data_IF_919651783511
#
_entry.id   IF_919651783511
#
_cell.length_a   1.000
_cell.length_b   1.000
_cell.length_c   1.000
_cell.angle_alpha   90.00
_cell.angle_beta   90.00
_cell.angle_gamma   90.00
#
_symmetry.space_group_name_H-M   'P 1'
#
loop_
_entity.id
_entity.type
_entity.pdbx_description
1 polymer ?
#
# COMPACT_ATOMS: atom_id res chain seq x y z
N UNK A 1 -10.66 24.97 17.42
CA UNK A 1 -9.03 26.14 18.12
C UNK A 1 -9.39 25.90 19.57
N UNK A 2 -10.63 25.60 20.19
CA UNK A 2 -10.69 25.94 21.97
C UNK A 2 -10.33 24.46 22.37
N UNK A 3 -10.36 22.74 21.46
CA UNK A 3 -10.11 21.20 22.50
C UNK A 3 -8.37 21.45 22.24
N UNK A 4 -7.36 22.18 21.18
CA UNK A 4 -6.20 22.41 21.58
C UNK A 4 -5.77 22.95 22.80
N UNK A 5 -6.37 24.08 23.17
CA UNK A 5 -5.81 24.80 24.28
C UNK A 5 -6.35 24.43 25.33
N UNK A 6 -7.92 23.59 25.66
CA UNK A 6 -7.85 22.74 26.55
C UNK A 6 -6.94 21.45 26.90
N UNK A 7 -6.33 20.83 26.03
CA UNK A 7 -5.76 19.67 26.04
C UNK A 7 -3.93 20.44 26.42
N UNK A 8 -4.11 22.00 26.49
CA UNK A 8 -2.38 22.29 26.80
C UNK A 8 -2.67 22.89 28.15
N UNK A 9 -4.21 23.39 28.14
CA UNK A 9 -4.16 23.58 29.95
C UNK A 9 -3.80 22.67 30.24
N UNK A 10 -4.95 21.27 30.52
CA UNK A 10 -5.37 19.96 30.93
C UNK A 10 -6.24 20.51 31.48
N UNK A 11 -7.39 20.98 30.89
CA UNK A 11 -8.42 21.68 31.33
C UNK A 11 -9.89 20.72 30.70
N UNK A 12 -11.06 20.98 30.99
CA UNK A 12 -12.40 20.01 31.07
C UNK A 12 -11.74 18.94 30.55
N UNK A 13 -12.62 18.49 30.12
CA UNK A 13 -11.99 16.51 29.53
C UNK A 13 -10.61 16.31 30.09
N UNK A 14 -9.95 16.87 29.82
CA UNK A 14 -8.34 16.80 30.47
C UNK A 14 -7.64 16.72 31.26
N UNK A 15 -8.58 17.25 32.72
CA UNK A 15 -8.09 17.38 33.66
C UNK A 15 -8.29 16.00 34.46
N UNK A 16 -8.70 14.75 33.79
CA UNK A 16 -9.05 13.38 34.13
C UNK A 16 -7.91 12.68 34.18
N UNK A 17 -7.43 12.17 35.53
CA UNK A 17 -5.94 11.32 35.89
C UNK A 17 -5.92 10.25 35.09
N UNK A 18 -7.27 9.34 35.13
CA UNK A 18 -7.12 8.11 34.56
C UNK A 18 -7.02 8.28 32.70
N UNK A 19 -7.23 9.21 32.38
CA UNK A 19 -6.68 9.56 30.40
C UNK A 19 -5.19 9.37 30.67
N UNK A 20 -4.60 10.04 31.70
CA UNK A 20 -3.20 10.01 31.17
C UNK A 20 -2.66 9.13 32.03
N UNK A 21 -2.89 8.35 33.42
CA UNK A 21 -2.29 6.99 33.59
C UNK A 21 -3.02 6.07 32.30
N UNK A 22 -4.07 5.98 31.54
CA UNK A 22 -4.03 5.30 30.66
C UNK A 22 -3.21 5.15 29.48
N UNK A 23 -2.44 6.14 29.27
CA UNK A 23 -1.50 6.31 28.12
C UNK A 23 -0.45 5.35 27.92
N UNK A 24 -0.28 5.25 29.16
CA UNK A 24 1.39 4.13 29.73
C UNK A 24 0.87 2.63 28.99
N UNK A 25 -0.43 2.14 29.68
CA UNK A 25 -1.14 0.75 29.35
C UNK A 25 -1.85 0.60 27.88
N UNK A 26 -1.86 1.39 26.59
CA UNK A 26 -2.53 1.17 25.90
C UNK A 26 -1.98 2.06 24.54
N UNK A 27 -1.95 1.16 23.61
CA UNK A 27 -1.04 1.78 22.10
C UNK A 27 -1.65 3.45 21.96
N UNK A 28 -0.56 3.99 21.81
CA UNK A 28 -1.40 5.92 21.41
C UNK A 28 -2.63 5.77 20.11
N UNK A 29 -2.27 5.10 19.07
CA UNK A 29 -3.39 5.27 18.13
C UNK A 29 -4.64 4.77 18.68
N UNK A 30 -4.46 3.36 19.75
CA UNK A 30 -6.09 2.97 20.23
C UNK A 30 -6.54 3.78 21.34
N UNK A 31 -5.59 4.46 22.36
CA UNK A 31 -5.38 5.53 22.87
C UNK A 31 -6.31 6.86 22.37
N UNK A 32 -6.50 7.61 21.48
CA UNK A 32 -6.45 8.44 20.78
C UNK A 32 -8.40 8.27 19.89
N UNK A 33 -8.27 6.73 19.15
CA UNK A 33 -9.69 6.10 19.20
C UNK A 33 -10.31 5.82 19.67
N UNK A 34 -10.02 5.31 20.88
CA UNK A 34 -11.43 4.96 21.30
C UNK A 34 -11.04 5.90 22.99
N UNK A 35 -10.55 6.34 23.70
CA UNK A 35 -10.72 7.16 25.01
C UNK A 35 -10.82 8.51 24.67
N UNK A 36 -10.10 8.84 23.53
CA UNK A 36 -10.31 10.46 22.91
C UNK A 36 -10.64 10.88 21.52
N UNK A 37 -11.47 9.76 21.70
CA UNK A 37 -12.44 9.76 20.00
C UNK A 37 -13.28 10.62 19.27
N UNK A 38 -13.80 11.29 20.59
CA UNK A 38 -14.64 12.37 20.71
C UNK A 38 -14.03 13.96 20.68
N UNK A 39 -12.71 13.90 20.72
CA UNK A 39 -12.00 15.03 20.80
C UNK A 39 -11.95 15.44 19.11
N UNK A 40 -12.06 16.78 19.39
CA UNK A 40 -11.33 17.15 17.38
C UNK A 40 -9.92 17.11 17.32
N UNK A 41 -9.45 17.19 18.65
CA UNK A 41 -7.63 16.89 18.38
C UNK A 41 -7.84 15.46 17.95
N UNK A 42 -8.22 14.66 18.45
CA UNK A 42 -8.06 13.14 18.19
C UNK A 42 -7.66 13.06 16.23
N UNK A 43 -8.50 13.38 15.76
CA UNK A 43 -8.11 13.31 14.23
C UNK A 43 -7.15 13.88 13.26
N UNK A 44 -6.33 14.93 14.01
CA UNK A 44 -4.87 15.31 13.92
C UNK A 44 -4.18 14.33 13.96
N UNK A 45 -4.26 13.69 15.31
CA UNK A 45 -3.44 12.96 16.29
C UNK A 45 -3.42 11.86 15.61
N UNK A 46 -4.05 11.16 15.39
CA UNK A 46 -4.77 9.77 14.69
C UNK A 46 -3.55 9.55 13.11
N UNK A 47 -3.51 10.93 12.35
CA UNK A 47 -3.29 10.96 11.12
C UNK A 47 -1.75 11.15 11.00
N UNK A 48 -1.42 11.96 12.23
CA UNK A 48 0.09 12.32 12.52
C UNK A 48 0.77 10.54 12.87
N UNK A 49 0.22 10.14 13.73
CA UNK A 49 0.39 9.14 14.14
C UNK A 49 0.68 7.50 13.11
N UNK A 50 -0.56 7.56 12.03
CA UNK A 50 -0.12 6.90 11.22
C UNK A 50 0.24 6.90 10.48
N UNK A 51 1.14 7.92 10.11
CA UNK A 51 2.18 8.55 9.07
C UNK A 51 3.31 7.67 9.34
N UNK A 52 3.73 6.86 8.08
CA UNK A 52 5.18 6.08 7.72
C UNK A 52 6.24 7.45 8.71
N UNK A 53 6.93 7.06 9.63
CA UNK A 53 7.95 7.93 9.90
C UNK A 53 9.39 7.84 9.42
N UNK A 54 9.46 7.04 8.22
CA UNK A 54 10.62 6.41 7.91
C UNK A 54 10.58 7.06 6.46
N UNK A 55 11.72 7.81 5.66
CA UNK A 55 12.20 7.58 4.46
C UNK A 55 12.27 6.54 3.74
N UNK A 56 12.72 4.94 4.59
CA UNK A 56 13.21 3.55 4.29
C UNK A 56 11.34 3.23 3.59
N UNK A 57 10.48 3.99 3.87
CA UNK A 57 9.47 2.90 3.02
C UNK A 57 9.87 3.68 1.81
N UNK A 58 9.88 4.93 1.52
CA UNK A 58 9.90 5.50 0.04
C UNK A 58 11.50 5.12 -0.69
N UNK A 59 12.57 5.01 0.54
CA UNK A 59 13.70 4.48 -0.86
C UNK A 59 13.22 3.05 -1.13
N UNK A 60 12.73 2.25 -0.42
CA UNK A 60 12.47 0.88 -1.05
C UNK A 60 11.43 0.99 -2.13
N UNK A 61 10.26 1.58 -2.24
CA UNK A 61 9.63 2.40 -3.51
C UNK A 61 10.36 2.63 -4.02
N UNK A 62 11.56 3.58 -4.41
CA UNK A 62 12.68 4.00 -5.38
C UNK A 62 13.10 3.05 -5.44
N UNK A 63 13.84 2.25 -4.87
CA UNK A 63 14.65 1.13 -5.48
C UNK A 63 13.75 0.11 -6.45
N UNK A 64 12.55 -0.13 -5.71
CA UNK A 64 11.92 -1.49 -7.00
C UNK A 64 11.52 -0.21 -8.27
N UNK A 65 10.74 1.01 -8.15
CA UNK A 65 11.89 2.10 -9.39
C UNK A 65 12.57 2.12 -10.08
N UNK A 66 13.89 1.93 -9.85
CA UNK A 66 15.35 1.69 -10.10
C UNK A 66 14.92 0.64 -10.95
N UNK A 67 14.76 -0.45 -10.22
CA UNK A 67 14.74 -1.93 -10.25
C UNK A 67 14.12 -2.44 -11.82
N UNK A 68 12.51 -1.40 -11.97
CA UNK A 68 11.54 -1.36 -13.03
C UNK A 68 12.15 -0.99 -13.90
N UNK A 69 12.80 0.32 -13.75
CA UNK A 69 13.22 1.22 -15.45
C UNK A 69 15.05 1.03 -14.90
N UNK A 70 15.34 -0.51 -15.45
CA UNK A 70 16.65 -0.50 -15.45
C UNK A 70 16.75 -0.59 -17.31
N UNK A 71 18.38 -0.65 -17.29
CA UNK A 71 18.74 -0.42 -18.80
C UNK A 71 18.47 -1.27 -19.60
N UNK A 72 18.26 -2.74 -19.02
CA UNK A 72 17.96 -4.00 -19.85
C UNK A 72 16.07 -3.95 -20.22
N UNK A 73 15.28 -3.11 -19.28
CA UNK A 73 14.30 -2.93 -19.41
C UNK A 73 13.58 -1.73 -20.10
N UNK A 74 14.03 -0.95 -20.66
CA UNK A 74 13.87 0.72 -20.99
C UNK A 74 12.74 0.62 -21.94
N UNK A 75 12.01 -0.21 -22.18
CA UNK A 75 10.65 -0.47 -23.11
C UNK A 75 9.42 -0.42 -22.55
N UNK A 76 9.32 -0.73 -21.02
CA UNK A 76 8.54 -0.39 -20.48
C UNK A 76 7.67 1.38 -20.67
N UNK A 77 6.32 1.05 -20.88
CA UNK A 77 5.73 2.54 -20.82
C UNK A 77 5.37 2.38 -19.41
N UNK A 78 5.61 3.92 -18.78
CA UNK A 78 5.10 4.25 -17.78
C UNK A 78 3.85 3.83 -16.97
N UNK A 79 2.59 3.76 -17.61
CA UNK A 79 1.54 3.00 -17.27
C UNK A 79 1.90 1.59 -16.65
N UNK A 80 2.40 0.54 -17.58
CA UNK A 80 2.95 -0.58 -17.20
C UNK A 80 3.45 -0.60 -16.08
N UNK A 81 4.93 0.06 -16.30
CA UNK A 81 5.46 0.18 -14.78
C UNK A 81 4.91 0.59 -13.44
N UNK A 82 3.75 1.74 -13.75
CA UNK A 82 3.20 1.90 -12.39
C UNK A 82 2.42 0.90 -11.87
N UNK A 83 1.51 0.14 -13.25
CA UNK A 83 1.20 -1.30 -12.82
C UNK A 83 1.69 -2.13 -12.02
N UNK A 84 3.15 -2.51 -12.67
CA UNK A 84 4.03 -3.93 -11.81
C UNK A 84 4.28 -3.26 -10.63
N UNK A 85 4.53 -1.90 -10.31
CA UNK A 85 4.86 -1.42 -8.97
C UNK A 85 3.64 -1.57 -8.08
N UNK A 86 2.95 -1.24 -8.56
CA UNK A 86 1.29 -1.50 -7.42
C UNK A 86 1.61 -3.09 -7.29
N UNK A 87 1.30 -3.89 -8.29
CA UNK A 87 1.72 -5.58 -8.20
C UNK A 87 2.44 -6.08 -7.15
N UNK A 88 3.74 -5.47 -7.16
CA UNK A 88 5.03 -6.13 -6.50
C UNK A 88 5.21 -5.19 -4.99
N UNK A 89 4.02 -4.03 -5.11
CA UNK A 89 4.17 -3.75 -3.20
C UNK A 89 3.01 -4.27 -2.72
N UNK A 90 2.06 -4.62 -3.37
CA UNK A 90 0.45 -4.96 -2.55
C UNK A 90 1.32 -6.85 -2.70
N UNK A 91 2.07 -7.52 -3.38
CA UNK A 91 2.33 -8.49 -3.49
C UNK A 91 2.83 -9.17 -1.81
N UNK A 92 4.45 -7.93 -2.01
CA UNK A 92 5.31 -8.10 -0.47
C UNK A 92 4.15 -7.54 0.28
N UNK A 93 3.03 -6.86 0.43
CA UNK A 93 2.57 -6.62 1.67
C UNK A 93 1.63 -8.03 2.04
N UNK A 94 1.28 -8.62 1.28
CA UNK A 94 0.74 -10.04 1.50
C UNK A 94 1.30 -10.98 2.34
N UNK A 95 2.78 -11.19 1.25
CA UNK A 95 3.74 -12.11 1.60
C UNK A 95 4.40 -11.87 3.08
N UNK A 96 4.55 -10.65 3.65
CA UNK A 96 5.50 -10.07 4.50
C UNK A 96 5.18 -10.67 6.09
N UNK A 97 3.55 -11.26 5.92
CA UNK A 97 3.03 -11.50 7.45
C UNK A 97 3.24 -12.65 7.52
N UNK A 98 3.71 -13.79 6.49
CA UNK A 98 4.02 -15.32 6.26
C UNK A 98 5.31 -15.65 7.00
N UNK A 99 6.08 -14.51 6.95
CA UNK A 99 7.73 -14.57 7.10
C UNK A 99 8.49 -13.50 8.67
N UNK A 100 7.28 -12.91 8.78
CA UNK A 100 7.13 -12.32 10.77
C UNK A 100 7.96 -13.27 12.03
N UNK A 101 7.36 -14.78 11.73
CA UNK A 101 7.81 -15.80 12.69
C UNK A 101 9.50 -16.11 11.79
N UNK A 102 9.95 -15.13 11.01
CA UNK A 102 11.82 -15.83 10.93
C UNK A 102 12.52 -14.20 11.02
N UNK A 103 12.57 -14.00 12.13
CA UNK A 103 13.76 -12.51 12.16
C UNK A 103 14.87 -12.88 11.54
N UNK A 104 15.34 -12.17 10.95
CA UNK A 104 17.07 -12.06 10.60
C UNK A 104 16.84 -13.39 9.22
N UNK A 105 17.06 -13.13 8.04
CA UNK A 105 17.86 -13.69 7.04
C UNK A 105 17.40 -12.96 5.88
N UNK A 106 18.26 -12.13 5.00
CA UNK A 106 18.65 -12.10 3.63
C UNK A 106 17.40 -11.15 2.73
N UNK A 107 17.97 -9.92 3.06
CA UNK A 107 17.38 -9.04 1.90
C UNK A 107 17.44 -9.49 0.48
N UNK A 108 17.84 -10.69 -0.09
CA UNK A 108 18.23 -11.30 -1.19
C UNK A 108 17.28 -11.97 -2.00
N UNK A 109 16.35 -12.27 -1.25
CA UNK A 109 15.44 -14.14 -1.75
C UNK A 109 14.07 -13.28 -2.07
N UNK A 110 13.52 -11.97 -1.31
CA UNK A 110 12.66 -11.26 -2.01
C UNK A 110 13.07 -10.33 -3.30
N UNK A 111 13.84 -9.88 -3.48
CA UNK A 111 14.52 -9.46 -4.91
C UNK A 111 14.41 -10.39 -5.96
N UNK A 112 15.05 -11.74 -5.81
CA UNK A 112 14.83 -12.96 -6.52
C UNK A 112 13.81 -13.10 -6.92
N UNK A 113 12.58 -13.46 -6.34
CA UNK A 113 11.02 -13.55 -6.43
C UNK A 113 10.76 -12.51 -7.52
N UNK A 114 10.60 -11.35 -7.48
CA UNK A 114 10.46 -10.03 -8.03
C UNK A 114 11.14 -9.79 -9.70
N UNK A 115 12.33 -10.81 -9.31
CA UNK A 115 13.21 -10.50 -10.70
C UNK A 115 12.35 -11.65 -11.52
N UNK A 116 12.24 -12.90 -11.25
CA UNK A 116 11.73 -13.57 -12.09
C UNK A 116 10.30 -13.29 -12.42
N UNK A 117 9.71 -12.62 -11.61
CA UNK A 117 8.04 -12.65 -12.02
C UNK A 117 8.31 -11.64 -13.11
N UNK A 118 9.19 -10.19 -12.97
CA UNK A 118 9.26 -8.78 -13.77
C UNK A 118 9.80 -9.84 -15.12
N UNK A 119 10.90 -10.24 -15.17
CA UNK A 119 11.66 -11.01 -16.34
C UNK A 119 10.08 -12.22 -17.43
N UNK A 120 9.32 -12.71 -16.63
CA UNK A 120 8.57 -13.52 -16.65
C UNK A 120 7.12 -12.61 -18.05
N UNK A 121 6.58 -11.69 -17.02
CA UNK A 121 5.92 -10.32 -17.62
C UNK A 121 6.49 -9.33 -18.59
N UNK A 122 7.86 -9.42 -18.93
CA UNK A 122 8.69 -9.03 -19.88
C UNK A 122 9.03 -10.20 -21.45
N UNK A 123 9.14 -10.98 -20.84
CA UNK A 123 9.44 -12.00 -22.16
C UNK A 123 8.19 -12.31 -22.96
N UNK A 124 6.65 -12.22 -22.09
CA UNK A 124 5.65 -12.54 -22.35
C UNK A 124 5.28 -11.59 -23.73
N UNK A 125 5.47 -10.61 -23.69
CA UNK A 125 5.08 -9.46 -24.40
C UNK A 125 6.54 -8.67 -25.63
N UNK A 126 7.27 -9.74 -25.75
CA UNK A 126 8.38 -9.64 -26.80
C UNK A 126 7.36 -10.50 -28.30
N UNK A 127 6.83 -11.05 -28.03
CA UNK A 127 6.48 -11.71 -28.91
C UNK A 127 4.65 -11.67 -29.49
N UNK A 128 3.51 -10.41 -28.93
CA UNK A 128 2.59 -10.42 -29.61
C UNK A 128 2.83 -8.67 -30.61
N UNK A 129 2.64 -8.69 -32.09
CA UNK A 129 2.08 -7.81 -32.67
C UNK A 129 0.89 -8.23 -32.81
N UNK A 130 -0.08 -7.14 -31.73
CA UNK A 130 -1.41 -7.16 -31.53
C UNK A 130 -2.07 -7.52 -32.83
N UNK A 131 -2.62 -8.39 -33.59
CA UNK A 131 -3.82 -8.31 -34.61
C UNK A 131 -4.54 -7.66 -34.15
N UNK A 132 -5.50 -6.93 -34.60
CA UNK A 132 -6.58 -6.24 -34.64
C UNK A 132 -7.70 -7.09 -34.49
N UNK A 133 -8.25 -7.28 -33.60
CA UNK A 133 -9.55 -8.22 -32.85
C UNK A 133 -10.32 -8.26 -34.27
N UNK A 134 -11.03 -8.84 -35.09
CA UNK A 134 -12.13 -8.77 -35.89
C UNK A 134 -13.55 -9.33 -34.87
N UNK A 135 -14.41 -8.30 -34.68
CA UNK A 135 -15.82 -8.48 -34.38
C UNK A 135 -16.45 -9.26 -35.15
N UNK A 136 -16.80 -10.29 -34.69
CA UNK A 136 -17.90 -11.96 -35.30
C UNK A 136 -18.94 -11.50 -34.31
N UNK A 137 -20.00 -10.51 -35.26
CA UNK A 137 -20.97 -10.96 -34.67
C UNK A 137 -21.69 -12.14 -34.75
N UNK A 138 -21.64 -12.94 -33.87
CA UNK A 138 -22.57 -14.07 -34.04
C UNK A 138 -24.19 -13.88 -33.89
N UNK A 139 -25.00 -14.28 -35.33
CA UNK A 139 -25.49 -15.24 -35.93
C UNK A 139 -26.59 -14.86 -34.70
N UNK A 140 -28.02 -15.18 -34.21
CA UNK A 140 -28.76 -16.07 -33.82
C UNK A 140 -29.91 -16.18 -35.12
N UNK A 141 -29.73 -17.52 -34.96
CA UNK A 141 -30.42 -18.34 -36.16
C UNK A 141 -31.77 -18.45 -35.70
N UNK A 142 -32.74 -18.07 -36.78
CA UNK A 142 -33.59 -18.36 -37.00
C UNK A 142 -34.88 -19.31 -36.08
N UNK A 143 -36.38 -18.70 -36.02
CA UNK A 143 -37.69 -19.75 -36.44
C UNK A 143 -38.47 -18.51 -36.86
N UNK A 144 -38.61 -19.02 -38.65
CA UNK A 144 -39.60 -17.90 -39.51
C UNK A 144 -40.81 -19.26 -38.69
N UNK A 145 -42.19 -18.52 -39.33
CA UNK A 145 -43.68 -19.37 -39.73
C UNK A 145 -44.35 -18.73 -39.80
N UNK A 146 -45.00 -18.34 -40.71
CA UNK A 146 -46.56 -18.06 -41.20
C UNK A 146 -47.56 -17.17 -40.36
#
# INVERSE_FOLDING_TARGET
MADLACYKAKENFWVRRFLWSSLDSIELIIWWKGICGSTELSKVAIRILSAPCTSAATERSFSIQGYIHNNKRNRLTTERAEKISFICYNWNLKHKHEHENIQFHEENEEENVIEAFIDEVNDYNSSDEMEPIQFVACDNVESDSD
#
